data_IF_374771569569
#
_entry.id   IF_374771569569
#
_cell.length_a   1.000
_cell.length_b   1.000
_cell.length_c   1.000
_cell.angle_alpha   90.00
_cell.angle_beta   90.00
_cell.angle_gamma   90.00
#
_symmetry.space_group_name_H-M   'P 1'
#
loop_
_entity.id
_entity.type
_entity.pdbx_description
1 polymer ?
#
# COMPACT_ATOMS: atom_id res chain seq x y z
N UNK A 1 5.31 -49.43 -60.23
CA UNK A 1 4.55 -47.93 -59.67
C UNK A 1 4.62 -47.95 -58.39
N UNK A 2 5.50 -47.29 -57.98
CA UNK A 2 6.32 -46.56 -56.71
C UNK A 2 5.07 -46.71 -55.80
N UNK A 3 5.05 -46.81 -54.09
CA UNK A 3 5.17 -46.42 -53.42
C UNK A 3 5.81 -47.06 -52.20
N UNK A 4 7.16 -46.04 -51.75
CA UNK A 4 7.90 -46.56 -50.54
C UNK A 4 6.94 -45.66 -48.99
N UNK A 5 6.06 -46.27 -48.07
CA UNK A 5 6.18 -46.13 -47.02
C UNK A 5 7.09 -45.66 -46.10
N UNK A 6 7.99 -44.03 -46.30
CA UNK A 6 8.84 -43.61 -44.71
C UNK A 6 7.56 -43.96 -43.91
N UNK A 7 8.14 -44.55 -42.70
CA UNK A 7 7.64 -44.38 -41.40
C UNK A 7 8.44 -43.21 -40.37
N UNK A 8 8.83 -42.15 -40.67
CA UNK A 8 9.37 -41.18 -40.10
C UNK A 8 8.81 -41.05 -38.83
N UNK A 9 9.65 -41.14 -37.23
CA UNK A 9 9.39 -40.89 -36.22
C UNK A 9 8.47 -39.77 -35.78
N UNK A 10 7.24 -39.82 -36.12
CA UNK A 10 6.39 -38.07 -35.33
C UNK A 10 5.60 -38.39 -33.56
N UNK A 11 6.46 -39.30 -33.05
CA UNK A 11 6.61 -39.61 -31.98
C UNK A 11 7.51 -38.61 -30.94
N UNK A 12 8.95 -37.87 -30.73
CA UNK A 12 9.44 -37.57 -30.55
C UNK A 12 9.36 -35.84 -30.11
N UNK A 13 8.55 -35.12 -31.12
CA UNK A 13 8.37 -33.42 -30.84
C UNK A 13 7.15 -32.63 -30.45
N UNK A 14 6.72 -33.91 -29.52
CA UNK A 14 5.74 -33.56 -28.80
C UNK A 14 6.20 -33.21 -26.39
N UNK A 15 7.17 -33.44 -26.87
CA UNK A 15 7.40 -33.69 -25.29
C UNK A 15 8.37 -32.11 -24.58
N UNK A 16 8.60 -31.52 -25.65
CA UNK A 16 9.56 -30.51 -25.84
C UNK A 16 8.96 -28.84 -25.85
N UNK A 17 7.97 -29.15 -25.48
CA UNK A 17 6.81 -27.80 -25.49
C UNK A 17 5.81 -27.25 -24.32
N UNK A 18 6.30 -28.16 -23.21
CA UNK A 18 5.66 -27.88 -22.13
C UNK A 18 6.56 -26.55 -21.27
N UNK A 19 7.67 -26.65 -21.79
CA UNK A 19 8.98 -26.06 -20.57
C UNK A 19 8.94 -24.84 -20.54
N UNK A 20 8.00 -24.04 -21.45
CA UNK A 20 8.29 -22.45 -21.42
C UNK A 20 6.93 -22.03 -20.83
N UNK A 21 6.26 -22.20 -19.72
CA UNK A 21 5.68 -21.80 -18.66
C UNK A 21 6.60 -21.23 -17.71
N UNK A 22 7.16 -20.16 -18.32
CA UNK A 22 7.81 -19.45 -17.43
C UNK A 22 6.05 -18.57 -16.47
N UNK A 23 5.96 -19.01 -15.37
CA UNK A 23 4.92 -18.77 -14.51
C UNK A 23 5.55 -17.45 -14.39
N UNK A 24 5.50 -15.95 -14.43
CA UNK A 24 6.15 -15.47 -13.47
C UNK A 24 6.11 -15.25 -12.18
N UNK A 25 7.50 -15.13 -11.54
CA UNK A 25 7.33 -15.14 -10.41
C UNK A 25 6.48 -14.00 -9.94
N UNK A 26 5.41 -13.89 -9.14
CA UNK A 26 4.96 -12.72 -8.60
C UNK A 26 5.67 -12.16 -7.38
N UNK A 27 6.63 -11.25 -8.03
CA UNK A 27 7.21 -10.15 -7.36
C UNK A 27 6.99 -10.03 -6.01
N UNK A 28 6.64 -10.43 -4.77
CA UNK A 28 6.60 -9.70 -3.64
C UNK A 28 7.46 -9.79 -2.83
N UNK A 29 7.24 -8.13 -2.47
CA UNK A 29 7.71 -7.15 -1.72
C UNK A 29 7.29 -6.64 -0.36
N UNK A 30 7.34 -7.19 0.94
CA UNK A 30 6.42 -6.39 1.95
C UNK A 30 7.18 -5.78 3.02
N UNK A 31 8.54 -5.86 2.42
CA UNK A 31 9.46 -4.95 3.80
C UNK A 31 10.72 -4.35 3.15
N UNK A 32 10.91 -3.12 3.46
CA UNK A 32 11.98 -2.41 3.25
C UNK A 32 13.01 -1.75 4.62
N UNK A 33 13.83 -1.93 3.89
CA UNK A 33 14.97 -1.42 5.04
C UNK A 33 15.62 0.04 4.85
N UNK A 34 15.41 0.96 6.10
CA UNK A 34 15.62 2.92 5.54
C UNK A 34 16.41 2.90 6.96
N UNK A 35 18.11 2.71 6.36
CA UNK A 35 19.19 3.17 7.88
C UNK A 35 19.13 2.12 8.63
N UNK A 36 19.54 1.41 9.51
CA UNK A 36 18.96 0.33 10.32
C UNK A 36 17.66 0.21 10.82
N UNK A 37 16.88 0.43 10.50
CA UNK A 37 15.36 0.15 10.76
C UNK A 37 14.79 -0.80 9.36
N UNK A 38 14.04 -2.17 9.70
CA UNK A 38 13.32 -2.73 8.87
C UNK A 38 11.65 -2.31 8.66
N UNK A 39 10.96 -2.05 8.00
CA UNK A 39 9.93 -1.74 8.02
C UNK A 39 8.61 -2.89 7.66
N UNK A 40 8.18 -3.72 7.70
CA UNK A 40 6.75 -4.36 7.41
C UNK A 40 6.16 -3.80 6.92
N UNK A 41 5.35 -4.18 5.48
CA UNK A 41 3.72 -4.10 5.32
C UNK A 41 3.10 -4.85 4.93
N UNK A 42 1.87 -4.24 5.40
CA UNK A 42 0.67 -5.37 5.16
C UNK A 42 0.43 -5.66 3.75
N UNK A 43 0.64 -5.15 2.62
CA UNK A 43 0.93 -5.79 1.33
C UNK A 43 1.68 -5.69 0.73
N UNK A 44 1.91 -6.37 -0.37
CA UNK A 44 2.63 -6.23 -1.84
C UNK A 44 3.07 -5.05 -1.94
N UNK A 45 4.21 -4.14 -1.54
CA UNK A 45 4.22 -2.90 -2.15
C UNK A 45 4.62 -2.14 -3.51
N UNK A 46 4.85 -3.32 -4.09
CA UNK A 46 4.49 -2.79 -6.12
C UNK A 46 3.11 -2.95 -6.29
N UNK A 47 2.21 -3.16 -5.48
CA UNK A 47 0.61 -2.97 -5.50
C UNK A 47 0.59 -1.78 -4.51
N UNK A 48 1.28 -1.11 -3.99
CA UNK A 48 0.77 -0.26 -2.80
C UNK A 48 1.51 0.68 -3.58
N UNK A 49 2.26 1.01 -4.12
CA UNK A 49 3.04 1.99 -4.71
C UNK A 49 1.95 2.74 -5.96
N UNK A 50 1.31 2.08 -6.76
CA UNK A 50 0.43 2.00 -7.67
C UNK A 50 -0.60 2.72 -7.03
N UNK A 51 -1.16 3.09 -5.89
CA UNK A 51 -2.67 3.54 -5.36
C UNK A 51 -2.18 5.02 -5.66
N UNK A 52 -3.61 5.68 -6.34
CA UNK A 52 -3.60 6.87 -6.88
C UNK A 52 -2.63 8.17 -5.56
N UNK A 53 -2.58 8.56 -5.70
CA UNK A 53 -1.62 9.98 -4.91
C UNK A 53 -2.16 11.28 -5.46
N UNK A 54 -2.81 12.67 -5.05
CA UNK A 54 -2.70 13.46 -5.88
C UNK A 54 -1.49 14.39 -5.45
N UNK A 55 -0.94 14.50 -4.16
CA UNK A 55 0.09 15.85 -4.28
C UNK A 55 0.97 14.47 -2.91
N UNK A 56 1.62 14.16 -3.51
CA UNK A 56 3.02 13.06 -2.57
C UNK A 56 3.95 14.12 -1.93
N UNK A 57 4.29 15.14 -2.41
CA UNK A 57 5.48 16.13 -1.38
C UNK A 57 4.85 16.91 -0.72
N UNK A 58 3.09 17.37 -1.04
CA UNK A 58 2.51 18.04 0.35
C UNK A 58 2.10 17.14 1.69
N UNK A 59 2.06 16.01 1.07
CA UNK A 59 1.61 15.11 1.85
C UNK A 59 3.00 14.99 2.70
N UNK A 60 3.73 14.59 2.40
CA UNK A 60 4.98 14.39 3.13
C UNK A 60 5.68 15.85 3.93
N UNK A 61 5.53 16.85 3.79
CA UNK A 61 5.68 18.16 3.70
C UNK A 61 4.90 18.33 5.66
N UNK A 62 3.10 18.33 4.78
CA UNK A 62 2.53 17.89 6.18
C UNK A 62 2.57 17.42 7.28
N UNK A 63 3.21 16.11 7.25
CA UNK A 63 3.35 15.28 8.46
C UNK A 63 5.31 15.85 8.80
N UNK A 64 5.99 16.54 8.01
CA UNK A 64 7.51 16.69 8.64
C UNK A 64 7.64 17.91 9.20
N UNK A 65 6.11 18.67 9.03
CA UNK A 65 6.11 20.02 9.67
C UNK A 65 5.08 19.76 10.75
N UNK A 66 3.97 18.54 11.27
CA UNK A 66 3.21 17.97 12.23
C UNK A 66 3.84 17.47 13.40
N UNK A 67 3.79 18.11 14.19
CA UNK A 67 3.64 17.52 15.68
C UNK A 67 2.76 16.76 16.41
N UNK A 68 1.15 16.95 16.03
CA UNK A 68 0.41 16.41 16.11
C UNK A 68 -0.50 15.67 15.27
N UNK A 69 -0.90 14.66 14.85
CA UNK A 69 -1.41 13.77 14.04
C UNK A 69 -2.50 13.41 14.73
N UNK A 70 -3.82 13.71 13.95
CA UNK A 70 -4.96 12.98 14.35
C UNK A 70 -5.61 12.32 13.30
N UNK A 71 -6.13 10.86 13.95
CA UNK A 71 -7.03 10.19 13.12
C UNK A 71 -8.38 10.00 13.10
N UNK A 72 -9.30 10.20 12.08
CA UNK A 72 -10.84 10.38 12.14
C UNK A 72 -11.02 9.15 11.34
N UNK A 73 -12.24 8.37 11.42
CA UNK A 73 -13.07 7.97 10.70
C UNK A 73 -14.55 7.86 11.02
N UNK A 74 -15.82 7.48 10.02
CA UNK A 74 -16.71 7.41 10.51
C UNK A 74 -17.31 6.18 11.28
N UNK A 75 -17.59 6.33 12.23
CA UNK A 75 -18.10 5.17 13.08
C UNK A 75 -19.15 4.41 12.77
N UNK A 76 -19.86 4.41 11.52
CA UNK A 76 -21.07 4.64 11.52
C UNK A 76 -21.53 2.52 10.69
N UNK A 77 -20.39 2.16 10.58
CA UNK A 77 -19.88 0.47 10.26
C UNK A 77 -18.76 -0.19 11.11
N UNK A 78 -19.89 -1.40 11.61
CA UNK A 78 -18.75 -2.13 12.79
C UNK A 78 -17.48 -2.52 12.09
N UNK A 79 -17.86 -3.05 10.41
CA UNK A 79 -17.17 -3.79 9.67
C UNK A 79 -15.72 -2.75 8.91
N UNK A 80 -16.45 -1.31 9.33
CA UNK A 80 -15.41 -0.69 8.54
C UNK A 80 -14.42 -0.11 9.99
N UNK A 81 -15.03 0.18 11.14
CA UNK A 81 -13.95 0.29 12.22
C UNK A 81 -12.92 -1.09 12.32
N UNK A 82 -13.38 -1.80 12.20
CA UNK A 82 -12.14 -3.33 12.83
C UNK A 82 -11.09 -2.76 11.79
N UNK A 83 -11.28 -2.39 10.34
CA UNK A 83 -10.54 -2.38 8.97
C UNK A 83 -9.22 -0.96 9.98
N UNK A 84 -10.17 -0.07 9.95
CA UNK A 84 -9.40 0.96 10.81
C UNK A 84 -8.49 0.75 11.69
N UNK A 85 -9.24 0.28 12.39
CA UNK A 85 -8.13 -0.34 13.68
C UNK A 85 -6.90 -0.61 13.36
N UNK A 86 -6.60 -1.76 12.17
CA UNK A 86 -5.73 -2.44 12.29
C UNK A 86 -4.77 -1.09 10.52
N UNK A 87 -5.45 -0.63 9.89
CA UNK A 87 -4.78 0.56 9.17
C UNK A 87 -4.26 0.91 9.97
N UNK A 88 -5.07 2.18 10.83
CA UNK A 88 -4.65 3.36 11.66
C UNK A 88 -3.48 2.71 12.73
N UNK A 89 -3.66 2.02 13.35
CA UNK A 89 -2.55 0.93 14.17
C UNK A 89 -1.08 1.06 13.09
N UNK A 90 -1.33 0.24 12.05
CA UNK A 90 0.09 0.39 11.35
C UNK A 90 0.76 1.80 10.80
N UNK A 91 -0.57 2.55 10.41
CA UNK A 91 0.18 3.71 10.18
C UNK A 91 0.76 4.49 11.19
N UNK A 92 0.36 4.20 12.53
CA UNK A 92 1.00 4.82 13.66
C UNK A 92 2.48 4.50 14.01
N UNK A 93 2.35 3.41 14.18
CA UNK A 93 3.74 2.48 14.64
C UNK A 93 4.99 2.76 13.52
N UNK A 94 4.00 2.85 12.50
CA UNK A 94 5.49 2.88 11.50
C UNK A 94 5.99 4.41 11.18
N UNK A 95 5.11 5.87 11.22
CA UNK A 95 5.54 6.58 11.07
C UNK A 95 6.12 7.60 12.58
N UNK A 96 5.20 6.81 13.69
CA UNK A 96 5.99 7.56 15.04
C UNK A 96 6.76 6.65 14.83
N UNK A 97 8.11 5.34 14.57
CA UNK A 97 9.01 4.95 14.48
C UNK A 97 10.26 5.39 13.59
N UNK A 98 9.44 6.16 12.64
CA UNK A 98 10.25 6.80 11.81
C UNK A 98 10.64 8.05 12.16
N UNK A 99 9.78 9.03 12.72
CA UNK A 99 9.78 10.13 13.03
C UNK A 99 10.79 10.36 14.58
N UNK A 100 10.54 9.41 15.44
CA UNK A 100 11.67 8.98 16.40
C UNK A 100 13.08 8.43 16.04
N UNK A 101 13.11 8.00 14.99
CA UNK A 101 14.44 7.77 14.26
C UNK A 101 15.28 9.38 13.74
N UNK A 102 14.57 10.34 13.44
CA UNK A 102 14.65 11.29 12.84
C UNK A 102 15.14 12.81 13.83
N UNK A 103 15.06 12.48 14.89
CA UNK A 103 14.64 12.98 16.30
C UNK A 103 13.84 14.05 16.58
N UNK A 104 12.55 13.59 16.02
CA UNK A 104 10.93 14.56 16.29
C UNK A 104 10.11 13.28 16.82
N UNK A 105 9.16 13.93 18.04
CA UNK A 105 8.50 12.81 18.40
C UNK A 105 7.28 13.75 18.09
N UNK A 106 6.17 12.61 17.39
CA UNK A 106 4.99 12.49 16.78
C UNK A 106 4.02 11.75 17.41
N UNK A 107 3.19 13.09 17.73
CA UNK A 107 1.81 12.11 18.66
C UNK A 107 1.01 12.05 17.38
N UNK A 108 0.11 10.89 18.12
CA UNK A 108 -1.40 10.28 17.12
C UNK A 108 -2.43 10.01 18.11
N UNK A 109 -3.24 11.00 17.69
CA UNK A 109 -4.64 11.06 18.52
C UNK A 109 -5.98 10.77 17.93
N UNK A 110 -7.04 10.86 18.58
CA UNK A 110 -8.37 11.10 17.82
C UNK A 110 -8.49 12.59 17.94
N UNK A 111 -8.82 12.66 16.86
CA UNK A 111 -9.08 14.41 16.49
C UNK A 111 -9.85 15.01 16.92
N UNK A 112 -9.44 16.28 17.62
CA UNK A 112 -9.61 17.37 18.33
C UNK A 112 -9.93 18.54 16.65
N UNK A 113 -9.97 19.95 16.98
CA UNK A 113 -10.05 21.16 16.57
C UNK A 113 -8.81 21.67 15.95
N UNK A 114 -8.38 21.20 14.40
CA UNK A 114 -7.23 22.19 14.19
C UNK A 114 -6.21 21.73 14.19
N UNK A 115 -6.09 20.12 13.74
CA UNK A 115 -4.94 19.00 13.83
C UNK A 115 -4.49 18.54 12.24
N UNK A 116 -3.89 18.24 11.77
CA UNK A 116 -3.70 17.56 10.33
C UNK A 116 -4.30 16.10 11.07
N UNK A 117 -4.67 15.52 10.43
CA UNK A 117 -5.98 14.88 9.83
C UNK A 117 -5.68 13.91 8.94
N UNK A 118 -5.52 12.42 9.19
CA UNK A 118 -5.74 11.55 8.42
C UNK A 118 -7.17 10.66 8.40
N UNK A 119 -7.96 10.56 7.44
CA UNK A 119 -9.32 10.63 7.38
C UNK A 119 -9.60 9.13 6.93
N UNK A 120 -9.62 8.12 7.50
CA UNK A 120 -10.01 6.87 6.82
C UNK A 120 -11.30 6.42 6.54
N UNK A 121 -11.31 6.24 5.02
CA UNK A 121 -12.87 5.69 4.46
C UNK A 121 -12.35 4.81 4.32
N UNK A 122 -13.54 3.70 4.38
CA UNK A 122 -13.50 2.14 3.96
C UNK A 122 -15.29 2.07 2.94
N UNK A 123 -15.21 0.86 2.61
CA UNK A 123 -16.61 0.32 1.82
C UNK A 123 -17.59 0.67 2.22
N UNK A 124 -17.90 0.92 3.32
CA UNK A 124 -19.33 0.92 4.23
C UNK A 124 -19.43 2.67 4.57
N UNK A 125 -18.26 3.40 4.46
CA UNK A 125 -18.14 4.44 5.05
C UNK A 125 -18.02 5.48 3.50
N UNK A 126 -18.23 5.06 2.82
CA UNK A 126 -17.99 6.09 1.37
C UNK A 126 -17.01 6.32 1.05
N UNK A 127 -15.87 4.97 0.88
CA UNK A 127 -15.10 5.36 -0.06
C UNK A 127 -15.49 4.94 -1.60
N UNK A 128 -14.97 6.16 -2.45
CA UNK A 128 -15.24 5.78 -3.75
C UNK A 128 -14.15 5.27 -4.87
N UNK A 129 -12.90 5.15 -3.94
CA UNK A 129 -11.35 4.61 -5.07
C UNK A 129 -10.61 4.60 -3.62
N UNK A 130 -9.66 3.49 -4.01
CA UNK A 130 -8.32 3.55 -3.84
C UNK A 130 -7.39 4.62 -3.87
N UNK A 131 -7.26 5.50 -2.64
CA UNK A 131 -6.35 6.48 -2.74
C UNK A 131 -5.83 6.57 -1.77
N UNK A 132 -4.82 7.51 -1.54
CA UNK A 132 -4.34 8.74 -0.66
C UNK A 132 -4.56 9.99 -1.10
N UNK A 133 -5.56 11.03 -0.40
CA UNK A 133 -5.65 12.30 -1.22
C UNK A 133 -5.26 13.22 -0.11
N UNK A 134 -4.32 14.82 -0.43
CA UNK A 134 -4.36 16.08 0.29
C UNK A 134 -5.72 16.77 0.07
N UNK A 135 -6.68 17.01 0.98
CA UNK A 135 -7.51 18.21 1.02
C UNK A 135 -7.41 19.13 1.99
N UNK A 136 -6.64 20.11 1.97
CA UNK A 136 -6.46 21.09 2.72
C UNK A 136 -5.56 20.61 4.12
N UNK A 137 -5.96 20.45 4.81
CA UNK A 137 -4.78 19.63 5.79
C UNK A 137 -5.20 18.60 6.30
N UNK A 138 -6.16 17.70 5.70
CA UNK A 138 -6.50 16.63 5.55
C UNK A 138 -6.31 15.35 4.70
N UNK A 139 -5.40 14.37 5.39
CA UNK A 139 -4.89 13.21 4.54
C UNK A 139 -6.05 12.71 4.18
N UNK A 140 -7.02 12.11 2.89
CA UNK A 140 -7.91 11.34 2.83
C UNK A 140 -7.04 9.79 2.48
N UNK A 141 -7.56 8.84 3.33
CA UNK A 141 -6.68 7.44 3.07
C UNK A 141 -8.24 6.67 2.73
N UNK A 142 -8.36 6.10 1.32
CA UNK A 142 -9.54 5.39 1.36
C UNK A 142 -9.35 4.28 0.80
N UNK A 143 -10.44 2.75 0.46
CA UNK A 143 -10.19 2.01 0.05
C UNK A 143 -11.74 1.42 -0.21
N UNK A 144 -11.76 0.41 -1.39
CA UNK A 144 -13.34 0.00 -1.57
C UNK A 144 -13.57 -0.90 -1.39
N UNK A 145 -12.57 -1.47 -0.64
CA UNK A 145 -12.51 -2.92 -0.09
C UNK A 145 -11.45 -3.01 1.18
N UNK A 146 -11.29 -4.01 1.97
CA UNK A 146 -10.60 -4.03 3.11
C UNK A 146 -9.32 -4.12 2.43
N UNK A 147 -8.82 -4.81 1.13
CA UNK A 147 -7.35 -4.95 1.12
C UNK A 147 -6.95 -3.40 0.04
N UNK A 148 -7.83 -2.99 -0.67
CA UNK A 148 -7.63 -1.25 -0.85
C UNK A 148 -7.04 -0.39 -0.23
N UNK A 149 -8.05 -0.75 1.19
CA UNK A 149 -7.31 -0.02 2.73
C UNK A 149 -5.95 -0.24 3.21
N UNK A 150 -5.91 -1.17 2.87
CA UNK A 150 -4.55 -1.82 3.11
C UNK A 150 -3.48 -1.09 2.42
N UNK A 151 -3.90 -1.09 1.14
CA UNK A 151 -2.79 -0.96 -0.03
C UNK A 151 -2.81 0.76 -0.08
N UNK A 152 -3.57 1.60 0.43
CA UNK A 152 -3.47 2.74 0.86
C UNK A 152 -3.03 3.27 2.28
N UNK A 153 -3.62 2.46 2.86
CA UNK A 153 -2.76 2.40 4.54
C UNK A 153 -1.14 2.37 4.41
N UNK A 154 -0.40 1.43 3.76
CA UNK A 154 0.53 1.49 3.08
C UNK A 154 1.61 2.88 1.98
N UNK A 155 0.33 2.90 1.50
CA UNK A 155 0.91 3.84 0.18
C UNK A 155 1.40 5.50 1.34
N UNK A 156 0.06 5.81 2.14
CA UNK A 156 0.14 6.83 2.95
C UNK A 156 2.03 7.02 3.73
N UNK A 157 2.32 5.94 3.92
CA UNK A 157 3.89 5.47 4.64
C UNK A 157 4.78 5.41 3.52
N UNK A 158 4.67 4.76 2.77
CA UNK A 158 5.80 5.13 1.49
C UNK A 158 6.09 6.59 1.02
N UNK A 159 4.86 7.02 0.93
CA UNK A 159 4.75 8.84 0.28
C UNK A 159 5.44 9.38 1.87
N UNK A 160 5.43 9.25 2.98
CA UNK A 160 6.02 9.86 3.86
C UNK A 160 7.71 9.36 3.81
N UNK A 161 7.72 8.09 3.76
CA UNK A 161 9.39 8.03 3.53
C UNK A 161 10.15 8.66 2.36
N UNK A 162 9.45 9.28 1.45
CA UNK A 162 9.75 9.59 0.25
C UNK A 162 9.94 8.62 -0.81
N UNK A 163 9.25 7.43 -0.56
CA UNK A 163 9.52 6.22 -1.61
C UNK A 163 7.81 6.27 -2.48
N UNK A 164 9.07 6.69 -4.07
CA UNK A 164 7.87 7.10 -4.93
C UNK A 164 7.83 5.72 -5.96
N UNK A 165 8.93 5.35 -5.66
CA UNK A 165 9.25 4.37 -6.96
C UNK A 165 9.86 3.02 -6.22
N UNK A 166 9.76 1.74 -6.80
CA UNK A 166 10.65 0.16 -6.24
C UNK A 166 11.54 0.22 -7.59
N UNK A 167 12.12 -0.07 -7.50
CA UNK A 167 13.81 -1.11 -8.72
C UNK A 167 13.91 -2.17 -8.32
#
# INVERSE_FOLDING_TARGET
MQTKFIVVPFFILVIVLTSSMCTEQEKNLTAIKLGDQVYEFSTNLYDSIKVKTNDEAGIKELFDNSENVCIKFDNSSSTDNAYFAVVGYNIVFKLTRYYSKQGKTMKFSVCQTNETTIWLKGPETGAQENSVTLIDNTVVVQGTDFHGLELAGDKIVLVVFGINSLK
#
